data_IF_457111221923
#
_entry.id   IF_457111221923
#
_cell.length_a   1.000
_cell.length_b   1.000
_cell.length_c   1.000
_cell.angle_alpha   90.00
_cell.angle_beta   90.00
_cell.angle_gamma   90.00
#
_symmetry.space_group_name_H-M   'P 1'
#
loop_
_entity.id
_entity.type
_entity.pdbx_description
1 polymer ?
#
# COMPACT_ATOMS: atom_id res chain seq x y z
N UNK A 1 40.49 37.46 96.61
CA UNK A 1 40.47 36.31 97.59
C UNK A 1 41.13 34.85 96.65
N UNK A 2 42.35 34.43 96.17
CA UNK A 2 42.85 33.34 95.71
C UNK A 2 42.24 31.66 96.77
N UNK A 3 42.77 30.70 95.79
CA UNK A 3 43.13 30.31 94.86
C UNK A 3 41.97 29.88 93.74
N UNK A 4 41.72 28.70 93.22
CA UNK A 4 43.00 27.80 92.27
C UNK A 4 42.37 27.18 90.89
N UNK A 5 43.76 27.03 90.72
CA UNK A 5 44.47 25.72 89.58
C UNK A 5 43.21 24.64 89.50
N UNK A 6 43.95 24.10 87.91
CA UNK A 6 43.08 22.52 87.03
C UNK A 6 43.14 22.38 85.52
N UNK A 7 44.45 22.04 85.49
CA UNK A 7 44.63 21.03 84.34
C UNK A 7 44.14 19.86 84.62
N UNK A 8 43.94 18.71 83.71
CA UNK A 8 44.10 18.04 82.21
C UNK A 8 43.46 17.48 81.39
N UNK A 9 44.09 17.59 80.02
CA UNK A 9 43.18 16.47 79.44
C UNK A 9 43.20 16.90 77.32
N UNK A 10 44.19 15.91 76.99
CA UNK A 10 44.43 16.21 75.00
C UNK A 10 43.12 15.71 74.33
N UNK A 11 43.25 16.42 73.16
CA UNK A 11 43.12 16.39 72.16
C UNK A 11 41.57 14.96 71.56
N UNK A 12 40.21 15.87 70.67
CA UNK A 12 40.86 15.19 69.72
C UNK A 12 39.65 15.93 68.80
N UNK A 13 40.50 16.38 67.59
CA UNK A 13 40.06 16.46 66.05
C UNK A 13 38.37 17.21 66.16
N UNK A 14 38.10 18.05 65.33
CA UNK A 14 37.15 18.65 65.02
C UNK A 14 36.64 17.91 63.25
N UNK A 15 36.18 17.24 63.21
CA UNK A 15 35.67 16.25 61.78
C UNK A 15 35.11 17.66 60.97
N UNK A 16 35.88 18.10 60.25
CA UNK A 16 35.18 18.94 58.59
C UNK A 16 34.47 18.31 58.07
N UNK A 17 33.08 18.70 57.76
CA UNK A 17 31.89 17.91 57.38
C UNK A 17 32.46 17.60 56.07
N UNK A 18 33.30 18.60 55.45
CA UNK A 18 33.18 18.60 53.59
C UNK A 18 34.22 17.36 53.09
N UNK A 19 35.18 17.19 54.53
CA UNK A 19 36.47 16.18 54.15
C UNK A 19 35.67 14.50 54.60
N UNK A 20 34.55 15.02 55.66
CA UNK A 20 33.58 13.32 55.45
C UNK A 20 32.79 13.14 54.51
N UNK A 21 32.33 13.94 53.89
CA UNK A 21 31.51 13.84 52.41
C UNK A 21 32.60 13.50 51.35
N UNK A 22 33.73 14.06 51.34
CA UNK A 22 34.54 13.70 50.28
C UNK A 22 35.48 12.43 50.58
N UNK A 23 35.32 12.16 51.62
CA UNK A 23 36.24 10.44 52.07
C UNK A 23 35.13 9.58 52.19
N UNK A 24 33.71 9.79 52.11
CA UNK A 24 33.01 8.96 51.99
C UNK A 24 32.06 8.59 50.27
N UNK A 25 32.39 9.78 49.84
CA UNK A 25 32.77 9.69 48.27
C UNK A 25 33.64 8.69 47.63
N UNK A 26 35.17 8.92 48.46
CA UNK A 26 36.05 7.90 48.34
C UNK A 26 36.41 6.38 47.81
N UNK A 27 35.56 6.37 49.07
CA UNK A 27 35.20 5.10 49.74
C UNK A 27 34.42 3.90 49.02
N UNK A 28 33.26 4.67 48.36
CA UNK A 28 31.79 4.32 47.97
C UNK A 28 32.31 5.03 46.39
N UNK A 29 33.02 5.42 45.97
CA UNK A 29 33.50 5.54 44.41
C UNK A 29 33.42 4.85 43.20
N UNK A 30 32.98 3.51 43.51
CA UNK A 30 32.84 1.95 42.42
C UNK A 30 31.22 3.00 42.63
N UNK A 31 30.77 2.31 44.22
CA UNK A 31 28.96 2.46 43.35
C UNK A 31 28.49 3.90 43.19
N UNK A 32 28.83 5.26 43.30
CA UNK A 32 28.47 6.24 42.71
C UNK A 32 29.26 5.95 41.01
N UNK A 33 30.06 5.64 40.90
CA UNK A 33 30.10 5.42 39.41
C UNK A 33 29.16 4.10 38.85
N UNK A 34 29.29 3.01 39.08
CA UNK A 34 28.00 2.26 38.84
C UNK A 34 26.13 2.72 38.92
N UNK A 35 26.04 3.55 39.95
CA UNK A 35 24.83 4.05 39.86
C UNK A 35 24.49 5.18 39.01
N UNK A 36 25.36 6.14 38.97
CA UNK A 36 26.04 7.07 37.98
C UNK A 36 25.76 6.69 36.40
N UNK A 37 26.28 5.63 36.01
CA UNK A 37 26.61 4.58 35.00
C UNK A 37 25.23 4.00 34.49
N UNK A 38 24.59 3.31 35.11
CA UNK A 38 23.16 2.70 35.46
C UNK A 38 21.98 4.18 34.90
N UNK A 39 21.88 5.49 35.86
CA UNK A 39 21.09 6.50 35.72
C UNK A 39 20.91 6.61 34.11
N UNK A 40 22.30 7.13 33.74
CA UNK A 40 22.90 7.59 32.51
C UNK A 40 22.36 6.90 31.37
N UNK A 41 22.49 5.49 31.46
CA UNK A 41 22.12 4.35 30.37
C UNK A 41 20.49 4.20 31.02
N UNK A 42 19.45 4.12 31.81
CA UNK A 42 17.97 4.54 31.64
C UNK A 42 17.89 5.97 30.79
N UNK A 43 19.07 6.60 31.12
CA UNK A 43 18.22 8.42 30.58
C UNK A 43 18.56 7.58 29.04
N UNK A 44 19.66 7.26 28.55
CA UNK A 44 19.75 6.98 27.40
C UNK A 44 18.64 6.21 26.72
N UNK A 45 18.09 5.13 27.26
CA UNK A 45 16.82 3.94 27.17
C UNK A 45 15.57 4.82 27.14
N UNK A 46 15.15 5.36 27.74
CA UNK A 46 14.54 6.43 27.90
C UNK A 46 14.11 7.59 26.72
N UNK A 47 15.09 8.16 26.41
CA UNK A 47 15.22 8.78 25.30
C UNK A 47 15.14 8.30 23.99
N UNK A 48 15.73 7.45 23.98
CA UNK A 48 15.94 6.40 22.66
C UNK A 48 14.07 6.15 22.47
N UNK A 49 13.53 4.73 23.42
CA UNK A 49 12.31 4.93 23.64
C UNK A 49 11.00 6.06 23.38
N UNK A 50 11.83 7.46 23.70
CA UNK A 50 10.98 8.86 23.32
C UNK A 50 11.06 9.14 22.36
N UNK A 51 12.23 8.80 21.45
CA UNK A 51 12.73 9.61 19.61
C UNK A 51 12.07 8.27 19.22
N UNK A 52 12.04 6.85 19.31
CA UNK A 52 10.98 5.86 18.65
C UNK A 52 9.56 6.05 18.40
N UNK A 53 9.33 6.35 19.79
CA UNK A 53 7.90 7.36 20.76
C UNK A 53 7.63 8.74 19.89
N UNK A 54 8.28 9.06 19.11
CA UNK A 54 7.48 10.71 18.78
C UNK A 54 6.55 10.15 18.06
N UNK A 55 5.08 10.77 18.32
CA UNK A 55 3.82 10.37 17.70
C UNK A 55 4.32 11.06 15.84
N UNK A 56 4.09 9.90 14.57
CA UNK A 56 4.41 10.72 13.55
C UNK A 56 2.95 12.20 13.43
N UNK A 57 3.31 13.07 13.16
CA UNK A 57 2.90 14.25 12.73
C UNK A 57 1.77 14.49 11.47
N UNK A 58 0.73 13.40 11.27
CA UNK A 58 -0.14 13.77 9.98
C UNK A 58 -0.34 14.80 10.26
N UNK A 59 -1.02 15.21 8.95
CA UNK A 59 -1.22 16.58 8.07
C UNK A 59 -2.34 16.24 7.25
N UNK A 60 -3.63 16.70 7.21
CA UNK A 60 -4.65 16.35 6.23
C UNK A 60 -4.55 17.34 4.77
N UNK A 61 -4.25 16.13 4.11
CA UNK A 61 -3.88 16.80 2.86
C UNK A 61 -4.92 16.72 1.74
N UNK A 62 -5.97 15.94 2.48
CA UNK A 62 -7.24 16.25 1.24
C UNK A 62 -8.35 14.92 1.96
N UNK A 63 -9.58 14.37 1.15
CA UNK A 63 -10.08 13.10 1.55
C UNK A 63 -10.19 12.56 0.11
N UNK A 64 -10.62 11.05 0.79
CA UNK A 64 -11.20 9.69 -0.49
C UNK A 64 -12.42 10.24 -1.03
N UNK A 65 -12.76 10.67 -2.12
CA UNK A 65 -13.65 11.11 -2.78
C UNK A 65 -14.21 9.64 -3.37
N UNK A 66 -13.61 9.17 -3.85
CA UNK A 66 -14.03 7.84 -4.83
C UNK A 66 -12.93 6.65 -4.13
N UNK A 67 -13.71 5.56 -4.72
CA UNK A 67 -12.80 4.10 -4.52
C UNK A 67 -13.18 3.38 -5.60
N UNK A 68 -12.26 3.21 -6.84
CA UNK A 68 -12.21 2.42 -7.85
C UNK A 68 -11.64 1.27 -7.60
N UNK A 69 -12.15 -0.19 -8.07
CA UNK A 69 -11.62 -1.01 -8.24
C UNK A 69 -11.98 -1.71 -9.77
N UNK A 70 -10.98 -1.92 -10.36
CA UNK A 70 -11.07 -2.75 -11.60
C UNK A 70 -10.81 -4.37 -12.02
N UNK A 71 -11.28 -5.14 -11.78
CA UNK A 71 -11.13 -6.67 -11.43
C UNK A 71 -10.47 -7.30 -12.81
N UNK A 72 -11.12 -7.03 -14.03
CA UNK A 72 -10.70 -6.79 -15.30
C UNK A 72 -9.79 -6.11 -15.46
N UNK A 73 -8.45 -6.69 -15.84
CA UNK A 73 -7.35 -5.33 -17.15
C UNK A 73 -8.18 -5.25 -18.30
N UNK A 74 -8.23 -3.73 -18.12
CA UNK A 74 -8.46 -2.86 -19.41
C UNK A 74 -10.75 -2.79 -18.87
N UNK A 75 -11.09 -3.58 -18.48
CA UNK A 75 -12.43 -3.92 -17.70
C UNK A 75 -12.93 -2.30 -17.06
N UNK A 76 -13.87 -2.40 -17.55
CA UNK A 76 -15.14 -1.25 -16.51
C UNK A 76 -14.56 -1.10 -14.70
N UNK A 77 -14.25 -0.06 -14.94
CA UNK A 77 -14.17 -0.24 -12.81
C UNK A 77 -15.59 -0.15 -11.74
N UNK A 78 -15.52 -0.77 -11.04
CA UNK A 78 -16.35 -0.98 -9.62
C UNK A 78 -15.87 0.46 -9.12
N UNK A 79 -17.23 1.03 -8.45
CA UNK A 79 -16.87 2.54 -8.07
C UNK A 79 -17.73 1.16 -6.22
N UNK A 80 -16.94 1.64 -5.12
CA UNK A 80 -17.15 0.89 -4.02
C UNK A 80 -17.13 1.92 -2.76
N UNK A 81 -17.69 2.11 -1.61
CA UNK A 81 -18.14 3.04 -0.39
C UNK A 81 -16.72 2.48 0.39
N UNK A 82 -16.11 1.07 0.26
CA UNK A 82 -15.25 0.33 1.08
C UNK A 82 -14.47 -0.31 -0.14
N UNK A 83 -13.03 -0.70 0.64
CA UNK A 83 -11.88 -1.19 0.10
C UNK A 83 -11.36 -2.15 0.88
N UNK A 84 -10.35 -3.39 0.97
CA UNK A 84 -9.41 -3.69 1.55
C UNK A 84 -8.22 -2.73 1.08
N UNK A 85 -7.06 -2.81 1.15
CA UNK A 85 -5.99 -2.94 1.00
C UNK A 85 -4.96 -3.87 1.32
N UNK A 86 -4.86 -4.63 0.09
CA UNK A 86 -3.87 -5.20 0.35
C UNK A 86 -2.22 -4.71 -0.73
N UNK A 87 -1.09 -5.76 -0.55
CA UNK A 87 0.27 -5.30 -1.12
C UNK A 87 -0.21 -5.60 -3.00
N UNK A 88 -0.82 -6.71 -3.16
CA UNK A 88 -1.12 -6.73 -4.94
C UNK A 88 -2.40 -5.94 -5.19
N UNK A 89 -2.74 -4.83 -4.48
CA UNK A 89 -3.67 -3.76 -4.74
C UNK A 89 -5.27 -4.17 -3.91
N UNK A 90 -6.05 -3.20 -4.36
CA UNK A 90 -7.50 -3.01 -3.63
C UNK A 90 -8.18 -4.53 -4.00
N UNK A 91 -9.07 -4.80 -3.03
CA UNK A 91 -9.68 -5.79 -2.74
C UNK A 91 -11.05 -4.92 -2.20
N UNK A 92 -12.24 -6.03 -3.12
CA UNK A 92 -14.03 -5.38 -3.03
C UNK A 92 -14.58 -6.65 -2.83
N UNK A 93 -15.00 -7.63 -1.77
CA UNK A 93 -15.72 -8.61 -1.95
C UNK A 93 -14.45 -9.90 -2.17
N UNK A 94 -15.59 -10.41 -3.19
CA UNK A 94 -14.05 -11.73 -3.18
C UNK A 94 -13.17 -11.14 -4.56
N UNK A 95 -13.58 -10.09 -5.30
CA UNK A 95 -12.54 -9.61 -6.33
C UNK A 95 -11.64 -8.44 -5.91
N UNK A 96 -10.64 -8.58 -6.28
CA UNK A 96 -9.05 -8.15 -6.33
C UNK A 96 -8.66 -7.25 -7.35
N UNK A 97 -7.97 -5.97 -7.41
CA UNK A 97 -7.60 -5.21 -8.79
C UNK A 97 -6.87 -5.81 -9.90
N UNK A 98 -7.64 -5.52 -11.05
CA UNK A 98 -6.67 -6.35 -11.87
C UNK A 98 -6.01 -7.82 -11.75
N UNK A 99 -7.20 -8.55 -11.14
CA UNK A 99 -6.79 -10.05 -11.35
C UNK A 99 -7.62 -11.14 -12.59
N UNK A 100 -7.95 -10.12 -12.73
CA UNK A 100 -8.78 -10.93 -14.24
C UNK A 100 -7.97 -10.13 -15.56
N UNK A 101 -8.27 -11.19 -16.61
CA UNK A 101 -7.08 -10.99 -17.76
C UNK A 101 -8.04 -11.80 -18.58
N UNK A 102 -7.87 -10.59 -19.95
CA UNK A 102 -8.44 -11.58 -21.48
C UNK A 102 -7.27 -11.20 -21.60
N UNK A 103 -6.73 -13.17 -22.72
CA UNK A 103 -5.75 -13.53 -23.70
C UNK A 103 -6.03 -13.68 -24.61
N UNK A 104 -5.44 -13.73 -25.44
CA UNK A 104 -5.40 -14.62 -26.62
C UNK A 104 -5.08 -16.30 -26.53
N UNK A 105 -5.40 -16.72 -27.41
CA UNK A 105 -5.41 -18.33 -27.30
C UNK A 105 -3.95 -18.93 -27.12
N UNK A 106 -2.90 -18.08 -27.23
CA UNK A 106 -1.65 -18.30 -27.27
C UNK A 106 -1.07 -17.56 -25.80
N UNK A 107 -2.17 -16.96 -25.15
CA UNK A 107 -1.74 -16.50 -23.86
C UNK A 107 -1.17 -14.72 -23.67
N UNK A 108 -0.95 -14.45 -24.64
CA UNK A 108 -0.85 -13.03 -24.98
C UNK A 108 -1.94 -12.12 -24.33
N UNK A 109 -1.39 -11.01 -23.49
CA UNK A 109 -2.40 -9.71 -22.47
C UNK A 109 -3.16 -9.73 -24.14
N UNK A 110 -4.36 -8.94 -23.63
CA UNK A 110 -5.03 -8.45 -24.51
C UNK A 110 -5.56 -6.95 -23.98
N UNK A 111 -5.64 -5.74 -24.21
CA UNK A 111 -5.72 -4.52 -23.69
C UNK A 111 -6.48 -3.60 -23.96
N UNK A 112 -7.41 -2.54 -23.54
CA UNK A 112 -7.68 -1.82 -24.15
C UNK A 112 -7.29 -0.45 -25.09
N UNK A 113 -5.83 -1.10 -25.23
CA UNK A 113 -5.31 -0.42 -26.48
C UNK A 113 -5.80 -1.30 -27.89
N UNK A 114 -5.17 -2.75 -27.89
CA UNK A 114 -5.98 -3.67 -28.94
C UNK A 114 -7.58 -3.86 -28.79
N UNK A 115 -8.06 -3.82 -28.00
CA UNK A 115 -9.64 -4.17 -28.02
C UNK A 115 -10.44 -3.06 -26.92
N UNK A 116 -10.80 -1.92 -27.51
CA UNK A 116 -11.38 -0.52 -27.09
C UNK A 116 -12.72 -0.82 -26.16
N UNK A 117 -13.31 -2.16 -27.03
CA UNK A 117 -14.73 -2.35 -26.29
C UNK A 117 -14.56 -3.15 -24.68
N UNK A 118 -13.31 -3.30 -24.65
CA UNK A 118 -12.95 -4.26 -23.08
C UNK A 118 -13.43 -2.87 -21.63
N UNK A 119 -13.26 -1.85 -22.20
CA UNK A 119 -13.52 -0.71 -21.13
C UNK A 119 -15.23 -0.33 -20.85
N UNK A 120 -15.78 -1.41 -21.74
CA UNK A 120 -17.62 -1.12 -21.41
C UNK A 120 -17.83 -2.43 -20.85
N UNK A 121 -16.77 -3.13 -20.73
CA UNK A 121 -17.38 -4.52 -19.76
C UNK A 121 -17.01 -4.78 -18.49
N UNK A 122 -18.27 -4.71 -17.54
CA UNK A 122 -17.66 -5.09 -16.14
C UNK A 122 -17.93 -6.67 -15.81
N UNK A 123 -16.93 -6.53 -14.81
CA UNK A 123 -16.95 -7.81 -13.88
C UNK A 123 -17.12 -8.01 -12.58
N UNK A 124 -18.20 -8.37 -11.76
CA UNK A 124 -19.08 -8.59 -10.80
C UNK A 124 -18.75 -9.35 -10.41
N UNK A 125 -19.21 -9.93 -8.80
CA UNK A 125 -19.52 -10.81 -8.19
C UNK A 125 -20.31 -11.10 -7.05
N UNK A 126 -21.33 -12.33 -6.87
CA UNK A 126 -22.78 -12.61 -6.57
C UNK A 126 -22.42 -13.94 -6.11
N UNK A 127 -22.95 -14.18 -4.62
CA UNK A 127 -23.34 -15.48 -4.34
C UNK A 127 -21.67 -16.60 -5.21
N UNK A 128 -20.56 -16.24 -5.24
CA UNK A 128 -19.34 -16.87 -5.61
C UNK A 128 -19.57 -17.12 -7.08
N UNK A 129 -20.30 -16.19 -8.01
CA UNK A 129 -20.50 -16.51 -8.81
C UNK A 129 -19.90 -15.26 -9.59
N UNK A 130 -18.44 -15.17 -10.75
CA UNK A 130 -18.46 -13.90 -11.71
C UNK A 130 -19.22 -13.80 -12.61
N UNK A 131 -20.15 -12.54 -12.85
CA UNK A 131 -20.95 -12.33 -13.90
C UNK A 131 -20.17 -11.09 -14.61
N UNK A 132 -19.88 -11.08 -15.63
CA UNK A 132 -19.52 -10.57 -17.05
C UNK A 132 -20.30 -10.20 -17.42
N UNK A 133 -20.63 -8.74 -17.79
CA UNK A 133 -21.96 -8.15 -17.87
C UNK A 133 -21.02 -7.25 -19.64
N UNK A 134 -21.82 -6.93 -20.76
CA UNK A 134 -20.86 -5.97 -21.79
C UNK A 134 -22.43 -5.18 -22.58
N UNK A 135 -22.00 -4.22 -23.56
CA UNK A 135 -23.54 -3.82 -23.93
C UNK A 135 -24.06 -4.86 -25.34
N UNK A 136 -25.38 -5.07 -25.37
CA UNK A 136 -25.86 -5.89 -26.10
C UNK A 136 -25.52 -7.57 -26.03
N UNK A 137 -25.21 -8.03 -24.99
CA UNK A 137 -25.09 -9.38 -24.40
C UNK A 137 -25.81 -9.56 -23.23
N UNK A 138 -26.26 -10.89 -23.15
CA UNK A 138 -27.02 -11.61 -21.90
C UNK A 138 -25.66 -12.05 -21.02
N UNK A 139 -25.78 -11.75 -19.72
CA UNK A 139 -24.94 -11.80 -18.58
C UNK A 139 -24.40 -13.17 -18.45
N UNK A 140 -22.90 -13.18 -18.98
CA UNK A 140 -22.30 -15.09 -18.28
C UNK A 140 -22.19 -14.99 -17.06
N UNK A 141 -22.51 -15.59 -16.04
CA UNK A 141 -22.39 -15.92 -15.01
C UNK A 141 -21.12 -17.81 -15.00
N UNK A 142 -20.46 -17.89 -14.39
CA UNK A 142 -19.27 -18.85 -13.91
C UNK A 142 -18.72 -19.01 -12.72
N UNK A 143 -18.55 -19.53 -11.73
CA UNK A 143 -18.31 -20.04 -10.61
C UNK A 143 -17.08 -18.99 -10.48
N UNK A 144 -16.67 -18.52 -9.55
CA UNK A 144 -15.45 -17.73 -9.50
C UNK A 144 -14.38 -18.51 -8.88
N UNK A 145 -14.02 -19.75 -8.38
CA UNK A 145 -13.29 -20.42 -7.85
C UNK A 145 -13.18 -21.97 -9.19
N UNK A 146 -12.83 -22.54 -9.65
CA UNK A 146 -13.02 -23.84 -10.20
C UNK A 146 -11.66 -24.22 -10.52
N UNK A 147 -10.73 -25.30 -9.51
CA UNK A 147 -9.85 -25.73 -9.51
C UNK A 147 -9.56 -26.53 -10.44
N UNK A 148 -10.20 -27.39 -11.31
CA UNK A 148 -10.40 -28.35 -12.49
C UNK A 148 -10.04 -27.81 -13.65
N UNK A 149 -10.17 -26.44 -13.52
CA UNK A 149 -9.59 -25.68 -15.35
C UNK A 149 -8.10 -25.55 -14.84
N UNK A 150 -7.47 -25.49 -15.77
CA UNK A 150 -5.88 -25.85 -16.14
C UNK A 150 -5.18 -24.15 -16.11
N UNK A 151 -4.46 -24.09 -15.38
CA UNK A 151 -3.47 -23.25 -14.72
C UNK A 151 -2.79 -22.92 -16.50
N UNK A 152 -2.70 -21.84 -16.81
CA UNK A 152 -2.36 -21.33 -18.39
C UNK A 152 -0.88 -20.21 -18.03
N UNK A 153 0.06 -20.44 -19.08
CA UNK A 153 1.32 -19.25 -18.79
C UNK A 153 0.86 -17.95 -19.40
N UNK A 154 0.91 -16.91 -19.08
CA UNK A 154 0.15 -15.74 -19.81
C UNK A 154 1.23 -14.66 -19.86
N UNK A 155 1.67 -13.79 -20.99
CA UNK A 155 2.19 -12.64 -21.71
C UNK A 155 1.70 -11.58 -20.79
N UNK A 156 2.26 -10.78 -20.18
CA UNK A 156 1.89 -9.53 -20.15
C UNK A 156 3.26 -8.70 -19.48
N UNK A 157 3.13 -7.27 -20.49
CA UNK A 157 4.46 -6.85 -21.29
C UNK A 157 5.66 -6.98 -21.23
N UNK A 158 5.27 -8.01 -21.73
CA UNK A 158 6.61 -9.30 -22.01
C UNK A 158 7.24 -9.88 -20.86
N UNK A 159 6.49 -9.65 -19.83
CA UNK A 159 7.15 -10.87 -18.29
C UNK A 159 5.85 -11.88 -18.53
N UNK A 160 6.60 -12.89 -17.91
CA UNK A 160 5.16 -14.55 -17.82
C UNK A 160 4.88 -14.03 -16.34
N UNK A 161 3.40 -14.44 -16.36
CA UNK A 161 2.46 -14.12 -15.42
C UNK A 161 1.43 -15.94 -15.44
N UNK A 162 0.92 -16.06 -14.63
CA UNK A 162 0.02 -17.41 -14.59
C UNK A 162 -1.23 -16.75 -14.26
N UNK A 163 -2.16 -17.84 -15.28
CA UNK A 163 -3.73 -17.09 -14.59
C UNK A 163 -4.57 -18.52 -14.94
N UNK A 164 -5.55 -19.14 -14.33
CA UNK A 164 -6.45 -20.20 -14.57
C UNK A 164 -7.76 -20.27 -15.60
N UNK A 165 -7.62 -20.85 -16.47
CA UNK A 165 -8.54 -20.43 -17.48
C UNK A 165 -9.85 -20.86 -17.13
N UNK A 166 -10.83 -19.97 -17.39
CA UNK A 166 -11.99 -19.04 -17.14
C UNK A 166 -13.32 -20.25 -17.89
N UNK A 167 -12.52 -21.29 -19.09
CA UNK A 167 -13.98 -22.13 -19.50
C UNK A 167 -13.81 -21.75 -20.38
N UNK A 168 -14.98 -22.79 -21.64
CA UNK A 168 -15.08 -22.50 -23.05
C UNK A 168 -16.56 -21.23 -22.82
N UNK A 169 -16.86 -21.23 -22.33
CA UNK A 169 -18.51 -20.51 -21.52
C UNK A 169 -17.60 -18.60 -21.77
N UNK A 170 -16.68 -18.47 -20.57
CA UNK A 170 -16.41 -17.30 -20.95
C UNK A 170 -15.34 -16.96 -21.98
N UNK A 171 -14.66 -17.72 -22.78
CA UNK A 171 -14.22 -17.89 -24.34
C UNK A 171 -15.14 -17.42 -25.30
N UNK A 172 -16.18 -18.45 -25.39
CA UNK A 172 -17.44 -18.29 -26.14
C UNK A 172 -17.77 -16.80 -26.07
N UNK A 173 -18.15 -16.57 -24.97
CA UNK A 173 -18.57 -15.14 -24.80
C UNK A 173 -18.16 -14.09 -24.44
N UNK A 174 -16.64 -13.76 -24.38
CA UNK A 174 -15.54 -13.07 -24.89
C UNK A 174 -15.75 -12.69 -27.14
N UNK A 175 -15.39 -14.04 -27.16
CA UNK A 175 -14.62 -13.93 -28.56
C UNK A 175 -15.97 -13.35 -29.06
N UNK A 176 -17.66 -13.65 -29.17
CA UNK A 176 -18.73 -13.29 -29.19
C UNK A 176 -18.84 -11.24 -28.77
N UNK A 177 -18.68 -11.47 -27.97
CA UNK A 177 -18.92 -9.82 -27.36
C UNK A 177 -17.36 -8.69 -27.95
N UNK A 178 -16.33 -9.24 -28.38
CA UNK A 178 -15.57 -8.38 -28.85
C UNK A 178 -15.58 -8.59 -30.73
N UNK A 179 -16.27 -9.29 -31.33
CA UNK A 179 -16.61 -9.44 -32.62
C UNK A 179 -15.16 -10.05 -33.39
N UNK A 180 -14.14 -10.45 -32.76
CA UNK A 180 -12.71 -10.79 -33.49
C UNK A 180 -13.19 -11.86 -34.19
N UNK A 181 -12.13 -12.07 -35.33
CA UNK A 181 -11.81 -12.91 -35.54
C UNK A 181 -10.50 -14.39 -35.07
N UNK A 182 -10.47 -14.33 -33.74
CA UNK A 182 -9.76 -14.60 -33.15
C UNK A 182 -10.30 -15.36 -31.62
N UNK A 183 -9.84 -16.56 -31.28
CA UNK A 183 -10.22 -17.10 -29.74
C UNK A 183 -9.89 -15.77 -28.98
N UNK A 184 -10.58 -15.84 -27.78
CA UNK A 184 -10.31 -14.72 -26.37
C UNK A 184 -10.77 -15.38 -25.45
N UNK A 185 -9.88 -15.33 -24.51
CA UNK A 185 -10.06 -16.47 -23.21
C UNK A 185 -9.72 -15.86 -21.88
N UNK A 186 -10.63 -16.07 -20.71
CA UNK A 186 -10.84 -15.15 -19.34
C UNK A 186 -9.65 -15.96 -18.75
N UNK A 187 -8.71 -15.38 -17.70
CA UNK A 187 -7.91 -15.93 -17.36
C UNK A 187 -7.95 -15.05 -15.20
N UNK A 188 -8.02 -15.81 -14.39
CA UNK A 188 -8.21 -15.38 -12.94
C UNK A 188 -6.96 -15.87 -12.66
N UNK A 189 -6.16 -14.57 -11.64
CA UNK A 189 -5.14 -14.64 -10.66
C UNK A 189 -5.76 -15.62 -9.59
N UNK A 190 -4.80 -16.59 -9.10
CA UNK A 190 -4.47 -17.16 -7.67
C UNK A 190 -3.78 -16.88 -6.90
N UNK A 191 -3.53 -16.49 -5.65
CA UNK A 191 -2.20 -16.49 -4.84
C UNK A 191 -1.35 -17.07 -4.83
N UNK A 192 -1.45 -18.29 -5.23
CA UNK A 192 -0.17 -19.34 -4.93
C UNK A 192 0.50 -19.33 -6.53
N UNK A 193 0.08 -18.66 -7.67
CA UNK A 193 1.17 -18.54 -8.80
C UNK A 193 1.92 -17.63 -9.25
N UNK A 194 2.16 -17.87 -9.66
CA UNK A 194 3.64 -16.91 -10.15
C UNK A 194 3.19 -15.65 -10.99
N UNK A 195 3.08 -14.86 -10.17
CA UNK A 195 2.91 -13.47 -10.23
C UNK A 195 4.70 -13.25 -11.13
N UNK A 196 4.17 -11.13 -11.19
CA UNK A 196 5.14 -10.64 -12.16
C UNK A 196 5.68 -9.68 -10.96
N UNK A 197 7.00 -9.39 -11.24
CA UNK A 197 7.29 -7.92 -10.58
C UNK A 197 7.12 -6.47 -11.21
N UNK A 198 6.56 -5.69 -10.36
CA UNK A 198 6.16 -4.23 -11.36
C UNK A 198 7.76 -4.20 -11.58
N UNK A 199 7.75 -3.39 -13.16
CA UNK A 199 8.44 -2.80 -14.23
C UNK A 199 9.67 -1.99 -14.02
N UNK A 200 9.81 -0.75 -12.85
CA UNK A 200 10.28 -0.03 -12.38
C UNK A 200 11.28 -0.76 -11.03
N UNK A 201 12.43 -0.20 -11.22
CA UNK A 201 13.66 -0.78 -9.87
C UNK A 201 13.59 0.39 -8.83
N UNK A 202 12.21 1.46 -8.74
CA UNK A 202 12.00 1.77 -7.73
C UNK A 202 10.92 1.22 -6.88
N UNK A 203 10.08 0.00 -6.92
CA UNK A 203 9.58 -0.30 -6.47
C UNK A 203 10.13 -1.74 -5.23
N UNK A 204 9.62 -1.97 -4.12
CA UNK A 204 10.45 -2.85 -3.41
C UNK A 204 11.09 -4.54 -3.77
N UNK A 205 11.71 -4.95 -3.51
CA UNK A 205 12.41 -6.13 -4.16
C UNK A 205 11.37 -7.19 -4.53
N UNK A 206 10.64 -7.52 -3.31
CA UNK A 206 9.75 -8.17 -2.98
C UNK A 206 8.57 -7.89 -3.33
N UNK A 207 8.28 -7.11 -4.22
CA UNK A 207 6.66 -6.45 -4.21
C UNK A 207 6.17 -7.03 -5.85
N UNK A 208 4.98 -7.37 -5.38
CA UNK A 208 4.56 -8.14 -6.86
C UNK A 208 3.10 -8.16 -7.06
N UNK A 209 2.84 -7.87 -8.48
CA UNK A 209 2.01 -7.88 -8.93
C UNK A 209 0.81 -8.49 -9.86
N UNK A 210 -0.37 -9.06 -10.22
CA UNK A 210 -0.84 -10.00 -10.71
C UNK A 210 -1.25 -9.32 -12.32
N UNK A 211 -2.13 -8.48 -13.00
CA UNK A 211 -2.22 -7.52 -14.20
C UNK A 211 -2.23 -6.76 -14.07
N UNK A 212 -1.75 -5.08 -13.30
CA UNK A 212 -1.77 -4.34 -13.17
C UNK A 212 -0.64 -3.94 -13.98
N UNK A 213 -0.48 -2.32 -14.82
CA UNK A 213 0.62 -2.20 -15.21
C UNK A 213 1.75 -1.56 -14.79
N UNK A 214 1.87 -1.29 -13.69
CA UNK A 214 3.11 -0.94 -12.95
C UNK A 214 2.80 -1.25 -11.67
N UNK A 215 1.91 -0.69 -10.79
CA UNK A 215 2.08 -0.89 -9.22
C UNK A 215 0.72 -1.44 -8.99
N UNK A 216 0.51 -1.73 -7.84
CA UNK A 216 -0.87 -2.15 -7.57
C UNK A 216 -2.16 -1.25 -6.67
N UNK A 217 -1.80 -0.10 -6.62
CA UNK A 217 -2.79 1.03 -6.40
C UNK A 217 -1.50 2.41 -7.11
N UNK A 218 -3.03 2.85 -7.74
CA UNK A 218 -3.13 4.09 -8.49
C UNK A 218 -3.33 5.24 -7.66
N UNK A 219 -3.08 6.71 -7.39
CA UNK A 219 -3.72 7.03 -7.00
C UNK A 219 -3.98 8.88 -8.03
N UNK A 220 -4.76 9.46 -7.37
CA UNK A 220 -5.45 11.02 -8.29
C UNK A 220 -6.07 11.81 -7.77
N UNK A 221 -5.90 12.93 -7.66
CA UNK A 221 -6.45 14.09 -6.93
C UNK A 221 -7.61 14.53 -8.35
N UNK A 222 -8.96 15.20 -8.15
CA UNK A 222 -9.86 15.43 -8.53
C UNK A 222 -9.57 16.94 -9.34
N UNK A 223 -8.53 17.55 -8.56
CA UNK A 223 -8.26 18.80 -8.64
C UNK A 223 -6.79 18.68 -9.76
N UNK A 224 -6.29 17.60 -10.29
CA UNK A 224 -5.28 17.58 -11.09
C UNK A 224 -6.23 16.95 -12.81
N UNK A 225 -7.23 16.58 -12.62
CA UNK A 225 -8.05 16.50 -13.62
C UNK A 225 -9.20 17.31 -14.05
N UNK A 226 -9.25 18.13 -12.93
CA UNK A 226 -10.34 19.40 -13.23
C UNK A 226 -9.56 20.67 -14.08
N UNK A 227 -8.08 20.84 -13.82
CA UNK A 227 -6.72 21.66 -14.25
C UNK A 227 -6.60 20.80 -15.79
N UNK A 228 -6.58 19.71 -16.10
CA UNK A 228 -6.32 18.95 -17.20
C UNK A 228 -7.38 19.57 -18.25
N UNK A 229 -8.51 19.44 -17.77
CA UNK A 229 -9.89 19.33 -18.36
C UNK A 229 -10.07 21.25 -19.03
N UNK A 230 -9.60 21.81 -18.05
CA UNK A 230 -9.68 23.47 -18.13
C UNK A 230 -8.51 23.42 -19.73
N UNK A 231 -7.65 22.82 -20.14
CA UNK A 231 -6.90 22.72 -21.22
C UNK A 231 -7.20 21.87 -22.14
N UNK A 232 -8.33 21.23 -22.27
CA UNK A 232 -8.86 20.76 -23.55
C UNK A 232 -10.30 20.80 -24.29
N UNK A 233 -10.63 20.62 -25.50
CA UNK A 233 -11.86 21.20 -26.03
C UNK A 233 -12.63 20.41 -25.13
N UNK A 234 -13.12 19.14 -24.58
CA UNK A 234 -13.69 18.32 -24.31
C UNK A 234 -13.21 18.20 -22.61
N UNK A 235 -13.81 17.79 -21.28
CA UNK A 235 -13.66 17.23 -19.98
C UNK A 235 -13.19 16.23 -20.12
N UNK A 236 -12.27 15.79 -19.23
CA UNK A 236 -12.42 14.42 -18.75
C UNK A 236 -12.54 14.22 -17.37
N UNK A 237 -12.86 12.92 -17.40
CA UNK A 237 -13.07 12.40 -15.82
C UNK A 237 -12.37 11.37 -15.52
N UNK A 238 -12.11 11.17 -14.22
CA UNK A 238 -10.96 10.50 -13.37
C UNK A 238 -11.00 8.94 -13.80
N UNK A 239 -12.46 8.37 -14.69
CA UNK A 239 -12.10 7.20 -14.89
C UNK A 239 -11.42 6.85 -16.27
N UNK A 240 -11.08 7.77 -16.88
CA UNK A 240 -9.75 7.78 -18.16
C UNK A 240 -8.59 7.23 -17.95
N UNK A 241 -8.13 8.01 -16.41
CA UNK A 241 -6.75 7.66 -16.05
C UNK A 241 -7.05 6.21 -15.34
N UNK A 242 -8.05 5.92 -14.63
CA UNK A 242 -8.09 4.14 -14.06
C UNK A 242 -7.40 4.20 -12.79
N UNK A 243 -7.27 5.27 -11.81
CA UNK A 243 -7.05 5.38 -10.26
C UNK A 243 -7.80 4.41 -10.01
N UNK A 244 -7.02 4.05 -8.64
CA UNK A 244 -8.14 3.36 -7.77
C UNK A 244 -8.45 4.24 -6.62
N UNK A 245 -7.57 4.93 -6.15
CA UNK A 245 -8.05 5.90 -4.61
C UNK A 245 -8.10 7.68 -6.05
N UNK A 246 -9.11 8.05 -5.50
CA UNK A 246 -9.87 9.22 -5.77
C UNK A 246 -9.95 10.40 -4.55
N UNK A 247 -9.22 11.71 -4.95
CA UNK A 247 -8.87 12.20 -3.87
C UNK A 247 -9.46 14.09 -4.05
N UNK A 248 -9.88 14.49 -3.49
CA UNK A 248 -10.55 15.85 -3.49
C UNK A 248 -10.13 16.63 -2.37
N UNK A 249 -10.56 17.59 -2.21
CA UNK A 249 -10.05 19.15 -1.16
C UNK A 249 -8.28 19.00 -0.78
N UNK A 250 -7.84 18.89 -2.07
CA UNK A 250 -6.21 19.22 -2.75
C UNK A 250 -6.56 20.63 -3.94
N UNK A 251 -5.43 21.11 -3.87
CA UNK A 251 -4.68 21.75 -5.00
C UNK A 251 -4.41 20.58 -6.38
N UNK A 252 -3.99 21.26 -7.27
CA UNK A 252 -3.85 20.33 -8.97
C UNK A 252 -2.36 19.75 -8.25
N UNK A 253 -2.78 18.44 -8.74
CA UNK A 253 -0.80 18.19 -8.46
C UNK A 253 -0.06 18.10 -6.88
N UNK A 254 -0.93 18.20 -6.17
CA UNK A 254 -0.26 18.08 -4.66
C UNK A 254 -0.11 16.39 -4.49
N UNK A 255 -0.88 15.31 -5.34
CA UNK A 255 -0.35 14.10 -5.24
C UNK A 255 1.05 13.53 -5.32
N UNK A 256 1.64 14.43 -6.37
CA UNK A 256 3.04 14.10 -6.49
C UNK A 256 4.27 14.79 -5.50
N UNK A 257 3.73 15.38 -4.77
CA UNK A 257 4.58 15.68 -3.58
C UNK A 257 4.40 14.61 -2.20
N UNK A 258 3.30 13.99 -1.95
CA UNK A 258 3.08 12.96 -1.07
C UNK A 258 3.82 11.62 -1.12
N UNK A 259 4.93 11.69 -0.26
CA UNK A 259 5.79 10.54 -0.07
C UNK A 259 5.26 9.64 0.45
N UNK A 260 4.62 9.87 1.26
CA UNK A 260 3.46 8.50 2.01
C UNK A 260 2.41 9.61 2.83
N UNK A 261 1.61 8.19 2.77
CA UNK A 261 0.15 8.71 2.93
C UNK A 261 -0.57 8.08 3.47
N UNK A 262 -1.35 8.15 4.87
CA UNK A 262 -2.32 7.74 5.48
C UNK A 262 -3.66 7.51 5.70
N UNK A 263 -4.64 6.74 5.15
CA UNK A 263 -5.70 6.96 4.97
C UNK A 263 -6.63 5.96 5.83
N UNK A 264 -6.97 6.09 6.98
CA UNK A 264 -7.09 5.38 8.09
C UNK A 264 -6.39 4.54 8.95
N UNK A 265 -6.39 3.15 8.82
CA UNK A 265 -5.16 2.41 9.51
C UNK A 265 -4.40 2.05 8.01
N UNK A 266 -4.67 2.37 6.67
CA UNK A 266 -3.72 2.19 5.56
C UNK A 266 -3.10 3.13 5.40
N UNK A 267 -0.77 2.90 5.49
CA UNK A 267 -0.32 3.51 4.95
C UNK A 267 0.09 3.23 3.57
N UNK A 268 0.38 4.00 2.34
CA UNK A 268 0.64 3.98 1.23
C UNK A 268 2.10 4.95 0.89
N UNK A 269 2.77 4.47 0.46
CA UNK A 269 3.89 4.76 -0.01
C UNK A 269 4.08 5.38 -1.82
N UNK A 270 4.44 6.63 -1.76
CA UNK A 270 4.57 7.05 -3.36
C UNK A 270 6.30 6.20 -3.66
N UNK A 271 6.13 5.60 -5.21
CA UNK A 271 7.06 5.08 -5.41
C UNK A 271 7.12 6.12 -6.94
N UNK A 272 6.47 6.21 -7.76
CA UNK A 272 6.83 7.17 -9.29
C UNK A 272 5.48 7.71 -9.39
N UNK A 273 5.53 8.53 -10.26
CA UNK A 273 4.87 8.86 -10.87
C UNK A 273 4.20 8.48 -12.25
N UNK A 274 2.58 8.55 -12.34
CA UNK A 274 1.95 7.56 -13.61
C UNK A 274 2.10 7.72 -14.74
N UNK A 275 3.11 7.83 -15.79
CA UNK A 275 3.31 7.55 -17.43
C UNK A 275 2.01 7.99 -17.90
N UNK A 276 2.14 8.22 -18.81
CA UNK A 276 0.23 8.37 -20.00
C UNK A 276 0.96 8.10 -21.66
#
# INVERSE_FOLDING_TARGET
>A
MEPAEGAVGELCSNMDPSAAAVNALSQHRKVVLLLGGAGAALLFIAAGYKYLRKPEKLVRVGVVSQLLVHPLKSGKALSVALAECLRTGLKFGELQDRHWLVVTEDGHMVTGRQEPRLVLMSLTCEGGQVCLNGPNMEELKIPINNPTHRVTDCRVFGSDVQGRDCGDAASSWLTRYLQAQKTYRLVHFEPHMKARKPPEATFPEDEMVAYPDCGPVMLLSEASVKDLSSKLEKDVTVERFRPNIVIGDCEPYDEDSWDEIQIGSVRLKRVMACGR
#
